data_IF_585471886192
#
_entry.id   IF_585471886192
#
_cell.length_a   1.000
_cell.length_b   1.000
_cell.length_c   1.000
_cell.angle_alpha   90.00
_cell.angle_beta   90.00
_cell.angle_gamma   90.00
#
_symmetry.space_group_name_H-M   'P 1'
#
loop_
_entity.id
_entity.type
_entity.pdbx_description
1 polymer ?
#
# COMPACT_ATOMS: atom_id res chain seq x y z
N UNK A 1 20.62 5.97 5.65
CA UNK A 1 20.65 7.25 4.45
C UNK A 1 20.29 8.98 5.40
N UNK A 2 20.63 9.67 4.19
CA UNK A 2 21.39 11.07 4.98
C UNK A 2 19.41 11.32 5.78
N UNK A 3 19.49 11.85 7.19
CA UNK A 3 18.11 12.13 7.57
C UNK A 3 17.12 13.30 7.19
N UNK A 4 17.91 14.03 6.27
CA UNK A 4 16.98 15.32 5.26
C UNK A 4 16.49 14.36 4.29
N UNK A 5 16.92 13.41 3.78
CA UNK A 5 16.09 12.78 2.36
C UNK A 5 15.07 11.76 3.34
N UNK A 6 14.81 11.35 4.40
CA UNK A 6 13.25 10.55 4.61
C UNK A 6 12.48 11.62 5.63
N UNK A 7 13.24 13.38 5.51
CA UNK A 7 12.19 14.11 6.10
C UNK A 7 10.78 14.23 5.11
N UNK A 8 9.73 14.19 6.42
CA UNK A 8 8.11 14.09 5.40
C UNK A 8 7.62 15.32 5.90
N UNK A 9 6.48 16.54 5.33
CA UNK A 9 6.38 17.45 6.12
C UNK A 9 4.66 16.63 5.97
N UNK A 10 3.90 16.59 6.94
CA UNK A 10 2.40 16.41 6.98
C UNK A 10 1.63 17.76 6.63
N UNK A 11 0.73 17.39 5.69
CA UNK A 11 -0.60 19.08 5.00
C UNK A 11 -1.37 18.15 5.03
N UNK A 12 -2.29 19.24 5.57
CA UNK A 12 -3.97 18.40 5.92
C UNK A 12 -4.62 18.79 4.49
N UNK A 13 -5.07 18.65 3.81
CA UNK A 13 -5.94 18.32 2.65
C UNK A 13 -7.49 18.60 3.16
N UNK A 14 -8.13 19.14 3.11
CA UNK A 14 -9.93 19.14 3.39
C UNK A 14 -10.61 18.52 2.24
N UNK A 15 -11.22 17.35 3.04
CA UNK A 15 -12.26 16.60 2.29
C UNK A 15 -13.73 17.34 1.87
N UNK A 16 -13.81 18.19 2.46
CA UNK A 16 -15.28 18.81 2.57
C UNK A 16 -15.38 20.75 2.44
N UNK A 17 -16.09 21.11 2.10
CA UNK A 17 -16.06 22.37 2.03
C UNK A 17 -16.26 23.04 3.43
N UNK A 18 -15.66 23.72 4.15
CA UNK A 18 -15.20 24.72 5.39
C UNK A 18 -15.48 23.52 6.03
N UNK A 19 -14.26 22.91 6.25
CA UNK A 19 -13.48 21.92 7.32
C UNK A 19 -13.82 22.66 8.83
N UNK A 20 -14.19 22.01 10.18
CA UNK A 20 -14.17 21.75 11.13
C UNK A 20 -13.80 21.47 12.01
N UNK A 21 -13.63 20.27 11.49
CA UNK A 21 -13.20 19.59 12.92
C UNK A 21 -12.28 18.63 12.13
N UNK A 22 -10.59 17.49 12.77
CA UNK A 22 -9.92 16.80 12.22
C UNK A 22 -10.14 16.40 11.55
N UNK A 23 -10.90 15.46 11.24
CA UNK A 23 -11.89 14.27 10.74
C UNK A 23 -12.18 14.93 9.12
N UNK A 24 -12.60 16.27 9.18
CA UNK A 24 -12.77 16.43 7.76
C UNK A 24 -10.93 16.73 6.67
N UNK A 25 -10.41 16.68 7.59
CA UNK A 25 -9.23 16.88 7.05
C UNK A 25 -8.30 15.37 6.61
N UNK A 26 -7.87 15.13 5.29
CA UNK A 26 -7.01 13.82 4.94
C UNK A 26 -5.55 14.58 5.17
N UNK A 27 -4.64 13.62 6.26
CA UNK A 27 -3.32 14.08 6.40
C UNK A 27 -2.84 13.22 5.23
N UNK A 28 -1.96 14.08 4.59
CA UNK A 28 -1.06 13.19 3.54
C UNK A 28 0.57 14.11 3.85
N UNK A 29 1.15 12.97 3.72
CA UNK A 29 2.68 12.80 4.13
C UNK A 29 3.32 13.32 2.97
N UNK A 30 3.94 14.38 3.20
CA UNK A 30 4.69 14.90 1.60
C UNK A 30 6.10 14.81 1.52
N UNK A 31 6.97 13.42 1.04
CA UNK A 31 8.62 13.19 0.88
C UNK A 31 8.89 13.67 0.23
N UNK A 32 10.49 13.97 0.36
CA UNK A 32 11.62 14.75 -0.78
C UNK A 32 11.08 13.72 -1.89
N UNK A 33 10.91 14.67 -2.67
CA UNK A 33 11.41 14.33 -4.24
C UNK A 33 12.69 12.92 -4.54
N UNK A 34 13.68 12.96 -3.90
CA UNK A 34 14.99 11.95 -3.84
C UNK A 34 14.43 11.23 -3.41
N UNK A 35 13.62 10.95 -2.18
CA UNK A 35 13.16 10.06 -1.38
C UNK A 35 12.26 9.39 -2.61
N UNK A 36 10.97 10.21 -3.18
CA UNK A 36 10.04 9.38 -4.33
C UNK A 36 10.79 8.48 -5.09
N UNK A 37 12.06 9.03 -5.41
CA UNK A 37 12.72 8.17 -6.87
C UNK A 37 13.74 7.02 -6.56
N UNK A 38 13.94 7.03 -5.10
CA UNK A 38 14.29 5.82 -4.14
C UNK A 38 13.38 5.01 -4.30
N UNK A 39 11.81 4.94 -3.82
CA UNK A 39 11.07 4.46 -3.08
C UNK A 39 10.44 3.88 -5.07
N UNK A 40 10.57 4.66 -5.85
CA UNK A 40 9.93 4.08 -6.74
C UNK A 40 10.93 3.42 -7.74
N UNK A 41 11.97 3.09 -7.41
CA UNK A 41 13.06 1.86 -7.89
C UNK A 41 13.01 0.66 -6.95
N UNK A 42 12.90 0.97 -5.85
CA UNK A 42 12.31 0.01 -5.18
C UNK A 42 10.96 -1.24 -5.74
N UNK A 43 10.13 -0.16 -5.40
CA UNK A 43 8.99 -0.91 -5.71
C UNK A 43 8.66 -1.23 -6.86
N UNK A 44 9.58 -0.64 -8.26
CA UNK A 44 9.33 -1.48 -9.75
C UNK A 44 9.81 -2.21 -9.55
N UNK A 45 11.09 -2.81 -8.47
CA UNK A 45 11.95 -4.26 -8.37
C UNK A 45 10.94 -5.32 -7.61
N UNK A 46 10.21 -4.95 -6.71
CA UNK A 46 8.93 -5.28 -6.26
C UNK A 46 7.99 -5.92 -7.08
N UNK A 47 7.16 -5.08 -7.80
CA UNK A 47 5.81 -5.44 -8.59
C UNK A 47 6.67 -6.62 -9.62
N UNK A 48 8.05 -7.11 -9.97
CA UNK A 48 8.11 -7.91 -11.04
C UNK A 48 7.42 -9.18 -10.15
N UNK A 49 7.96 -9.52 -8.82
CA UNK A 49 7.49 -10.86 -7.97
C UNK A 49 6.17 -10.84 -8.08
N UNK A 50 5.51 -9.10 -7.42
CA UNK A 50 4.03 -9.70 -6.90
C UNK A 50 3.26 -10.18 -7.85
N UNK A 51 2.85 -10.30 -9.25
CA UNK A 51 2.21 -11.18 -9.18
C UNK A 51 2.42 -12.97 -9.67
N UNK A 52 3.74 -13.43 -8.95
CA UNK A 52 3.60 -14.68 -8.53
C UNK A 52 3.18 -14.98 -7.50
N UNK A 53 3.18 -13.90 -6.07
CA UNK A 53 3.18 -14.23 -4.79
C UNK A 53 1.44 -13.52 -4.63
N UNK A 54 1.19 -12.73 -5.30
CA UNK A 54 -0.04 -12.80 -5.10
C UNK A 54 -1.38 -12.89 -6.34
N UNK A 55 -2.36 -13.58 -5.21
CA UNK A 55 -2.95 -14.59 -6.06
C UNK A 55 -4.48 -13.62 -7.22
N UNK A 56 -4.83 -14.29 -7.79
CA UNK A 56 -5.74 -13.41 -9.36
C UNK A 56 -6.80 -12.48 -8.82
N UNK A 57 -7.41 -12.75 -7.58
CA UNK A 57 -8.53 -12.09 -6.78
C UNK A 57 -7.76 -10.83 -6.29
N UNK A 58 -6.83 -10.68 -6.22
CA UNK A 58 -6.08 -9.28 -5.48
C UNK A 58 -5.81 -8.26 -7.22
N UNK A 59 -7.20 -7.48 -7.41
CA UNK A 59 -7.19 -6.40 -7.99
C UNK A 59 -6.86 -5.20 -7.85
N UNK A 60 -6.66 -4.78 -6.52
CA UNK A 60 -6.05 -3.41 -6.32
C UNK A 60 -4.64 -3.29 -6.34
N UNK A 61 -3.90 -2.20 -6.56
CA UNK A 61 -2.40 -1.95 -7.15
C UNK A 61 -1.83 -3.22 -7.66
N UNK A 62 -2.31 -3.93 -8.48
CA UNK A 62 -1.70 -4.62 -9.33
C UNK A 62 -2.40 -4.59 -10.51
N UNK A 63 -1.23 -4.13 -11.57
CA UNK A 63 -1.64 -3.17 -12.79
C UNK A 63 -1.75 -4.52 -13.46
N UNK A 64 -3.05 -4.35 -14.72
CA UNK A 64 -3.37 -5.46 -15.34
C UNK A 64 -4.26 -6.17 -15.23
N UNK A 65 -5.14 -6.50 -13.91
CA UNK A 65 -5.63 -6.86 -13.38
C UNK A 65 -7.55 -6.00 -12.91
N UNK A 66 -8.38 -6.66 -13.49
CA UNK A 66 -9.50 -5.63 -13.60
C UNK A 66 -10.66 -7.01 -12.42
N UNK A 67 -11.38 -5.93 -11.44
CA UNK A 67 -12.32 -6.55 -10.79
C UNK A 67 -13.36 -7.65 -11.46
N UNK A 68 -12.76 -8.85 -11.28
CA UNK A 68 -13.89 -9.84 -11.88
C UNK A 68 -15.08 -10.51 -10.77
N UNK A 69 -15.07 -10.07 -9.44
CA UNK A 69 -15.12 -10.67 -8.68
C UNK A 69 -16.66 -10.50 -8.29
N UNK A 70 -17.03 -8.95 -9.06
CA UNK A 70 -18.48 -8.87 -8.55
C UNK A 70 -19.28 -8.44 -9.85
N UNK A 71 -18.38 -9.06 -11.17
CA UNK A 71 -19.12 -8.83 -12.43
C UNK A 71 -20.80 -9.38 -12.18
N UNK A 72 -20.22 -10.36 -11.72
CA UNK A 72 -21.54 -11.75 -12.05
C UNK A 72 -23.03 -11.25 -10.66
N UNK A 73 -22.06 -10.90 -9.76
CA UNK A 73 -23.07 -10.19 -8.75
C UNK A 73 -24.62 -9.75 -8.91
N UNK A 74 -24.62 -8.65 -10.13
CA UNK A 74 -26.06 -7.70 -10.60
C UNK A 74 -26.39 -8.49 -11.21
N UNK A 75 -26.79 -9.76 -11.74
CA UNK A 75 -27.42 -10.84 -12.60
C UNK A 75 -28.12 -11.08 -12.15
N UNK A 76 -29.54 -10.97 -12.88
CA UNK A 76 -31.18 -11.24 -12.19
C UNK A 76 -30.98 -12.47 -12.83
N UNK A 77 -31.97 -13.72 -11.35
CA UNK A 77 -31.70 -15.13 -11.68
C UNK A 77 -30.48 -15.66 -10.77
N UNK A 78 -30.83 -16.69 -9.96
CA UNK A 78 -30.03 -17.75 -9.96
C UNK A 78 -30.22 -17.95 -7.97
N UNK A 79 -29.49 -18.57 -7.89
CA UNK A 79 -29.32 -18.33 -5.77
C UNK A 79 -29.26 -16.91 -5.36
N UNK A 80 -29.39 -17.31 -4.30
CA UNK A 80 -28.67 -16.29 -3.30
C UNK A 80 -27.89 -15.95 -3.35
N UNK A 81 -27.38 -14.78 -3.12
CA UNK A 81 -26.02 -14.10 -2.60
C UNK A 81 -26.11 -12.98 -1.62
N UNK A 82 -24.63 -13.43 -1.67
CA UNK A 82 -24.48 -12.25 0.02
C UNK A 82 -22.86 -11.75 -0.45
N UNK A 83 -23.14 -10.52 -0.16
CA UNK A 83 -21.37 -9.84 -0.31
C UNK A 83 -21.05 -9.31 1.17
N UNK A 84 -19.85 -9.76 1.59
CA UNK A 84 -18.95 -9.56 2.73
C UNK A 84 -17.75 -8.30 2.57
N UNK A 85 -18.23 -7.60 2.87
CA UNK A 85 -17.36 -6.29 2.75
C UNK A 85 -16.46 -6.25 3.79
N UNK A 86 -14.68 -6.95 3.93
CA UNK A 86 -14.04 -6.46 5.39
C UNK A 86 -13.05 -5.49 5.05
N UNK A 87 -13.37 -4.15 5.86
CA UNK A 87 -12.41 -2.97 6.12
C UNK A 87 -11.47 -3.26 7.07
N UNK A 88 -10.81 -2.82 6.65
CA UNK A 88 -9.41 -2.44 8.01
C UNK A 88 -8.85 -1.55 7.68
N UNK A 89 -9.30 -0.97 9.25
CA UNK A 89 -8.93 0.06 9.87
C UNK A 89 -7.40 0.48 9.64
N UNK A 90 -7.16 1.61 9.24
CA UNK A 90 -5.70 2.21 9.34
C UNK A 90 -4.67 1.20 8.89
N UNK A 91 -5.02 -0.10 7.19
CA UNK A 91 -3.77 -0.86 7.12
C UNK A 91 -2.63 -0.31 7.15
N UNK A 92 -2.15 0.67 7.29
CA UNK A 92 -0.55 0.76 6.92
C UNK A 92 -0.16 1.16 8.43
N UNK A 93 -1.38 1.92 9.32
CA UNK A 93 -0.49 1.93 10.63
C UNK A 93 -0.40 0.39 11.51
N UNK A 94 -0.85 -0.48 10.97
CA UNK A 94 -1.46 -2.07 11.75
C UNK A 94 -0.56 -2.83 10.96
N UNK A 95 0.47 -2.82 10.34
CA UNK A 95 1.06 -3.73 9.92
C UNK A 95 2.51 -4.58 10.51
N UNK A 96 2.31 -5.62 10.87
CA UNK A 96 3.42 -6.34 11.55
C UNK A 96 4.37 -6.23 10.38
N UNK A 97 5.66 -5.62 10.70
CA UNK A 97 7.13 -5.51 10.16
C UNK A 97 7.85 -6.88 10.56
N UNK A 98 7.44 -7.48 11.67
CA UNK A 98 8.45 -8.78 11.35
C UNK A 98 8.08 -9.69 10.46
N UNK A 99 6.42 -9.94 10.45
CA UNK A 99 5.79 -10.78 9.65
C UNK A 99 6.10 -10.26 7.85
N UNK A 100 6.60 -8.53 7.48
CA UNK A 100 6.58 -8.59 6.49
C UNK A 100 7.90 -9.14 6.15
N UNK A 101 9.04 -8.46 7.37
CA UNK A 101 10.48 -8.72 6.96
C UNK A 101 10.91 -10.68 6.20
N UNK A 102 10.15 -11.13 7.09
CA UNK A 102 9.72 -12.69 7.14
C UNK A 102 9.36 -13.22 5.58
N UNK A 103 8.09 -12.29 5.00
CA UNK A 103 7.95 -12.75 3.86
C UNK A 103 8.56 -12.08 2.73
N UNK A 104 9.25 -10.75 2.91
CA UNK A 104 10.15 -10.39 1.71
C UNK A 104 11.46 -11.39 1.78
N UNK A 105 11.74 -12.17 3.01
CA UNK A 105 13.22 -12.98 2.93
C UNK A 105 12.79 -14.38 2.34
N UNK A 106 11.67 -14.84 2.23
CA UNK A 106 10.92 -16.07 1.67
C UNK A 106 10.97 -15.57 0.29
N UNK A 107 10.98 -14.63 -0.29
CA UNK A 107 10.76 -14.16 -1.65
C UNK A 107 11.98 -13.96 -2.13
N UNK A 108 13.13 -14.61 -1.33
CA UNK A 108 14.56 -14.73 -1.60
C UNK A 108 15.34 -13.28 -2.52
N UNK A 109 14.68 -12.28 -2.24
CA UNK A 109 15.88 -10.97 -2.31
C UNK A 109 16.87 -11.14 -1.77
N UNK A 110 17.80 -10.63 -2.20
CA UNK A 110 19.15 -10.06 -1.83
C UNK A 110 19.35 -9.27 -0.44
N UNK A 111 19.74 -10.09 0.80
CA UNK A 111 19.70 -9.01 1.98
C UNK A 111 20.26 -7.80 1.83
N UNK A 112 21.12 -6.84 1.16
CA UNK A 112 21.22 -5.23 0.97
C UNK A 112 20.20 -4.76 0.19
N UNK A 113 19.07 -5.55 -0.72
CA UNK A 113 17.58 -5.15 -1.17
C UNK A 113 17.32 -4.81 0.05
N UNK A 114 16.97 -5.82 0.79
CA UNK A 114 15.95 -5.54 2.07
C UNK A 114 16.29 -4.88 3.11
N UNK A 115 17.99 -4.67 2.99
CA UNK A 115 18.41 -3.54 4.29
C UNK A 115 18.05 -1.83 3.42
N UNK A 116 17.74 -1.83 2.21
CA UNK A 116 17.61 -0.71 1.73
C UNK A 116 15.70 -0.29 1.79
N UNK A 117 15.16 -1.33 1.77
CA UNK A 117 13.59 -1.28 1.92
C UNK A 117 13.70 -0.75 3.54
N UNK A 118 14.40 -1.56 4.47
CA UNK A 118 14.19 -1.02 5.73
C UNK A 118 14.72 0.22 6.07
N UNK A 119 15.82 0.58 5.81
CA UNK A 119 16.28 2.04 5.94
C UNK A 119 14.81 3.43 5.28
N UNK A 120 14.30 2.83 4.37
CA UNK A 120 12.94 3.45 3.78
C UNK A 120 11.89 3.73 5.16
N UNK A 121 11.67 2.65 5.70
CA UNK A 121 10.53 2.37 6.70
C UNK A 121 10.74 2.36 7.98
N UNK A 122 12.49 2.33 8.37
CA UNK A 122 12.99 2.27 9.81
C UNK A 122 13.21 3.92 10.23
N UNK A 123 12.93 4.93 9.35
CA UNK A 123 12.82 5.98 10.05
C UNK A 123 11.63 7.39 10.18
N UNK A 124 10.27 6.38 10.83
CA UNK A 124 9.62 6.98 11.35
C UNK A 124 9.71 7.64 12.39
#
# INVERSE_FOLDING_TARGET
>A
MPKFFNSTTITLIPKVQNPVEMGDFRPISCCNSIYKFITFILVSRLKSTLNSVVGMHQTTYVPGRMQELVYSYHRKGGKARCALKIDIRKEYDTVDWDFLWKVIAALKYPIVFIDWIRACVSTI
#
